data_IF_509312274433
#
_entry.id   IF_509312274433
#
_cell.length_a   1.000
_cell.length_b   1.000
_cell.length_c   1.000
_cell.angle_alpha   90.00
_cell.angle_beta   90.00
_cell.angle_gamma   90.00
#
_symmetry.space_group_name_H-M   'P 1'
#
loop_
_entity.id
_entity.type
_entity.pdbx_description
1 polymer ?
#
# COMPACT_ATOMS: atom_id res chain seq x y z
N UNK A 1 12.04 -2.67 -6.90
CA UNK A 1 12.90 -2.19 -6.05
C UNK A 1 12.27 -2.63 -4.62
N UNK A 2 11.02 -2.38 -4.78
CA UNK A 2 10.03 -2.72 -3.33
C UNK A 2 10.11 -4.22 -2.97
N UNK A 3 10.02 -4.97 -3.95
CA UNK A 3 9.95 -6.51 -3.52
C UNK A 3 11.40 -6.98 -3.03
N UNK A 4 12.32 -6.60 -3.64
CA UNK A 4 13.76 -7.18 -2.91
C UNK A 4 13.98 -6.93 -1.75
N UNK A 5 13.49 -5.14 -1.11
CA UNK A 5 13.79 -4.49 0.14
C UNK A 5 12.66 -4.88 0.84
N UNK A 6 11.29 -5.87 0.72
CA UNK A 6 10.77 -6.67 1.85
C UNK A 6 10.79 -8.05 1.48
N UNK A 7 11.83 -8.73 0.87
CA UNK A 7 12.53 -9.75 1.23
C UNK A 7 13.13 -9.73 1.87
N UNK A 8 14.48 -8.53 1.98
CA UNK A 8 15.38 -8.52 3.24
C UNK A 8 14.89 -8.25 4.36
N UNK A 9 13.58 -7.75 4.64
CA UNK A 9 12.94 -7.27 5.78
C UNK A 9 12.89 -8.29 6.48
N UNK A 10 12.88 -9.80 5.99
CA UNK A 10 12.84 -10.74 7.50
C UNK A 10 11.31 -10.59 7.36
N UNK A 11 11.03 -11.83 8.17
CA UNK A 11 9.83 -12.15 9.34
C UNK A 11 9.08 -11.20 10.21
N UNK A 12 10.42 -10.81 10.85
CA UNK A 12 10.11 -10.09 12.36
C UNK A 12 9.74 -8.93 12.02
N UNK A 13 8.41 -8.35 13.47
CA UNK A 13 8.53 -7.42 13.74
C UNK A 13 9.59 -6.71 14.38
N UNK A 14 10.57 -6.16 13.68
CA UNK A 14 11.96 -4.95 14.17
C UNK A 14 11.41 -3.93 13.27
N UNK A 15 11.83 -2.95 14.26
CA UNK A 15 11.80 -1.38 14.03
C UNK A 15 12.22 -0.99 12.24
N UNK A 16 13.00 -1.40 11.86
CA UNK A 16 13.22 -1.26 10.67
C UNK A 16 12.42 -2.40 9.59
N UNK A 17 11.85 -3.27 10.02
CA UNK A 17 11.31 -3.90 9.29
C UNK A 17 9.56 -2.82 9.14
N UNK A 18 9.37 -2.12 10.23
CA UNK A 18 8.30 -1.44 10.51
C UNK A 18 8.05 -0.24 9.52
N UNK A 19 9.65 0.45 9.41
CA UNK A 19 9.50 1.65 8.84
C UNK A 19 9.54 1.78 7.41
N UNK A 20 10.03 0.31 6.74
CA UNK A 20 10.09 -0.42 5.50
C UNK A 20 8.76 -0.76 4.97
N UNK A 21 7.93 -1.21 5.51
CA UNK A 21 6.42 -1.80 5.71
C UNK A 21 5.56 -0.17 5.65
N UNK A 22 5.69 0.71 6.53
CA UNK A 22 5.08 1.65 6.48
C UNK A 22 5.23 2.76 5.27
N UNK A 23 6.48 2.87 4.35
CA UNK A 23 7.04 3.18 3.61
C UNK A 23 6.41 2.65 2.22
N UNK A 24 6.83 1.27 2.13
CA UNK A 24 5.58 0.36 1.13
C UNK A 24 4.37 0.59 1.18
N UNK A 25 3.57 0.58 2.21
CA UNK A 25 2.04 1.17 1.63
C UNK A 25 1.68 2.75 0.95
N UNK A 26 2.94 3.66 1.52
CA UNK A 26 2.30 5.03 1.41
C UNK A 26 2.54 5.33 -0.15
N UNK A 27 3.82 4.37 -0.43
CA UNK A 27 4.63 4.74 -2.17
C UNK A 27 3.51 4.59 -3.07
N UNK A 28 2.42 3.54 -2.93
CA UNK A 28 1.99 3.74 -3.73
C UNK A 28 0.45 5.22 -4.43
N UNK A 29 0.74 5.45 -2.87
CA UNK A 29 -0.50 6.82 -2.82
C UNK A 29 0.28 7.82 -3.37
N UNK A 30 1.70 8.24 -2.98
CA UNK A 30 2.36 9.17 -3.52
C UNK A 30 3.11 9.01 -4.77
N UNK A 31 3.15 8.33 -5.40
CA UNK A 31 3.00 7.65 -6.82
C UNK A 31 2.01 7.97 -7.64
N UNK A 32 0.56 7.46 -7.20
CA UNK A 32 -0.67 8.07 -7.78
C UNK A 32 -0.83 9.73 -7.81
N UNK A 33 -0.67 10.49 -6.55
CA UNK A 33 -0.84 11.64 -6.27
C UNK A 33 0.58 12.27 -7.89
N UNK A 34 1.43 11.97 -7.71
CA UNK A 34 2.47 12.76 -8.49
C UNK A 34 2.51 11.68 -10.06
N UNK A 35 1.35 11.21 -10.47
CA UNK A 35 1.14 10.66 -11.83
C UNK A 35 1.15 11.26 -13.06
N UNK A 36 0.31 12.81 -12.89
CA UNK A 36 0.44 13.20 -13.94
C UNK A 36 2.00 14.18 -14.12
N UNK A 37 2.78 14.27 -13.00
CA UNK A 37 4.04 15.18 -13.42
C UNK A 37 4.76 14.05 -13.98
N UNK A 38 5.00 12.82 -13.43
CA UNK A 38 5.51 11.52 -13.53
C UNK A 38 5.48 11.02 -15.44
N UNK A 39 4.11 11.99 -16.18
CA UNK A 39 3.63 11.70 -17.25
C UNK A 39 4.08 12.91 -18.11
N UNK A 40 3.79 13.77 -17.48
CA UNK A 40 4.28 14.79 -18.38
C UNK A 40 5.39 15.30 -19.52
N UNK A 41 6.54 14.32 -19.35
CA UNK A 41 7.24 14.63 -20.54
C UNK A 41 7.37 13.95 -21.31
N UNK A 42 6.15 12.72 -21.51
CA UNK A 42 5.79 12.16 -22.22
C UNK A 42 4.15 12.36 -22.80
N UNK A 43 3.73 13.48 -22.23
CA UNK A 43 2.82 13.82 -23.43
C UNK A 43 2.84 14.11 -25.10
N UNK A 44 2.39 13.72 -25.75
CA UNK A 44 2.63 14.14 -27.12
C UNK A 44 2.70 15.61 -27.81
N UNK A 45 4.14 16.28 -28.05
CA UNK A 45 4.12 17.48 -28.07
C UNK A 45 3.37 18.00 -29.68
N UNK A 46 2.75 18.46 -29.66
CA UNK A 46 2.07 19.08 -31.32
C UNK A 46 2.97 19.15 -31.91
N UNK A 47 3.60 19.17 -33.11
CA UNK A 47 5.04 19.85 -33.76
C UNK A 47 4.90 21.18 -33.84
N UNK A 48 6.22 22.04 -33.17
CA UNK A 48 6.40 23.24 -33.17
C UNK A 48 6.14 23.65 -31.47
N UNK A 49 5.47 23.14 -30.53
CA UNK A 49 6.08 23.97 -29.12
C UNK A 49 6.93 23.21 -28.58
N UNK A 50 7.73 23.83 -27.81
CA UNK A 50 8.69 23.43 -27.00
C UNK A 50 8.17 22.81 -25.17
N UNK A 51 7.14 23.03 -25.12
CA UNK A 51 6.54 22.83 -24.42
C UNK A 51 5.24 22.00 -24.48
N UNK A 52 4.98 20.74 -23.91
CA UNK A 52 3.92 20.33 -23.87
C UNK A 52 2.38 20.45 -23.52
N UNK A 53 1.37 20.46 -23.99
CA UNK A 53 -0.22 21.13 -24.44
C UNK A 53 -0.55 20.19 -22.98
N UNK A 54 -1.13 21.11 -22.05
CA UNK A 54 -1.62 21.09 -20.42
C UNK A 54 -1.44 19.00 -20.19
N UNK A 55 -0.88 19.46 -19.24
CA UNK A 55 0.07 17.79 -18.13
C UNK A 55 -1.65 17.41 -17.01
N UNK A 56 -2.86 17.32 -17.82
CA UNK A 56 -4.47 17.78 -17.24
C UNK A 56 -4.78 16.84 -17.96
N UNK A 57 -4.89 16.37 -19.24
CA UNK A 57 -5.60 15.78 -20.08
C UNK A 57 -5.41 14.55 -19.90
N UNK A 58 -6.59 14.02 -19.99
CA UNK A 58 -6.86 12.52 -19.06
C UNK A 58 -6.85 11.38 -20.32
N UNK A 59 -6.76 12.33 -21.54
CA UNK A 59 -6.30 11.11 -22.79
C UNK A 59 -5.17 11.56 -23.23
N UNK A 60 -3.99 11.55 -22.71
CA UNK A 60 -2.71 11.14 -22.90
C UNK A 60 -1.98 10.12 -22.35
N UNK A 61 -1.79 9.09 -23.26
CA UNK A 61 -1.40 7.96 -22.69
C UNK A 61 -2.05 7.05 -22.06
N UNK A 62 -3.09 6.70 -22.16
CA UNK A 62 -4.33 5.88 -20.96
C UNK A 62 -3.84 4.40 -20.86
N UNK A 63 -3.57 3.54 -21.94
CA UNK A 63 -2.95 3.25 -21.52
C UNK A 63 -1.62 2.07 -20.32
N UNK A 64 -0.68 3.39 -20.64
CA UNK A 64 0.17 3.46 -19.78
C UNK A 64 0.19 4.14 -18.27
N UNK A 65 -1.13 4.60 -18.20
CA UNK A 65 -1.48 5.35 -16.96
C UNK A 65 -2.21 4.19 -16.09
N UNK A 66 -2.92 3.55 -16.93
CA UNK A 66 -3.66 2.39 -16.46
C UNK A 66 -2.72 0.93 -15.78
N UNK A 67 -1.49 0.69 -16.73
CA UNK A 67 -0.30 -0.16 -16.20
C UNK A 67 0.37 0.63 -15.21
N UNK A 68 0.62 1.93 -14.89
CA UNK A 68 0.80 2.46 -13.88
C UNK A 68 0.00 2.46 -12.49
N UNK A 69 -1.32 2.29 -12.44
CA UNK A 69 -1.94 2.47 -11.25
C UNK A 69 -1.98 0.71 -11.09
N UNK A 70 -1.86 -0.21 -11.73
CA UNK A 70 -2.16 -1.73 -11.83
C UNK A 70 -0.75 -2.35 -11.08
N UNK A 71 0.37 -1.47 -10.86
CA UNK A 71 1.77 -1.81 -10.50
C UNK A 71 1.57 -1.00 -9.52
N UNK A 72 1.23 -0.37 -9.03
CA UNK A 72 0.81 0.46 -7.82
C UNK A 72 -0.16 0.05 -6.66
N UNK A 73 -1.20 -1.01 -7.66
CA UNK A 73 -2.00 -1.69 -6.73
C UNK A 73 -1.28 -3.21 -6.61
N UNK A 74 -0.41 -3.24 -7.12
CA UNK A 74 -0.21 -5.05 -6.92
C UNK A 74 1.02 -4.29 -6.10
N UNK A 75 1.76 -3.32 -5.37
CA UNK A 75 2.64 -2.66 -4.13
C UNK A 75 2.07 -2.60 -3.50
N UNK A 76 0.87 -2.67 -3.13
CA UNK A 76 0.07 -2.12 -2.24
C UNK A 76 -0.57 -3.38 -1.34
N UNK A 77 -0.68 -4.36 -2.81
CA UNK A 77 -1.48 -5.60 -2.34
C UNK A 77 -0.67 -6.13 -1.50
N UNK A 78 0.91 -6.54 -1.97
CA UNK A 78 2.14 -7.13 -1.19
C UNK A 78 2.37 -6.27 0.11
N UNK A 79 2.37 -5.13 0.29
CA UNK A 79 2.73 -4.41 1.47
C UNK A 79 1.39 -4.77 2.59
N UNK A 80 0.07 -5.10 2.20
CA UNK A 80 -0.75 -5.50 2.74
C UNK A 80 -0.50 -7.06 3.33
N UNK A 81 -0.45 -8.00 2.54
CA UNK A 81 -0.15 -9.17 2.98
C UNK A 81 1.21 -9.49 3.68
N UNK A 82 2.45 -8.45 3.40
CA UNK A 82 3.09 -8.74 4.83
C UNK A 82 2.40 -7.87 6.18
N UNK A 83 2.19 -6.65 6.01
CA UNK A 83 1.30 -6.76 7.38
C UNK A 83 0.77 -7.51 7.80
N UNK A 84 -0.33 -8.19 7.31
CA UNK A 84 -1.05 -9.64 7.37
C UNK A 84 -0.31 -10.75 8.03
N UNK A 85 1.00 -11.08 7.39
CA UNK A 85 1.97 -12.25 8.03
C UNK A 85 2.67 -11.81 9.02
N UNK A 86 3.12 -10.41 9.54
CA UNK A 86 3.38 -9.96 10.52
C UNK A 86 1.92 -9.57 11.79
N UNK A 87 1.27 -10.18 11.61
CA UNK A 87 0.24 -9.84 12.20
C UNK A 87 -0.18 -8.46 12.83
N UNK A 88 -0.03 -7.49 12.34
CA UNK A 88 -0.11 -6.03 12.39
C UNK A 88 -1.32 -5.76 12.00
N UNK A 89 -2.39 -6.44 11.35
CA UNK A 89 -3.57 -6.43 10.56
C UNK A 89 -4.69 -6.92 11.77
N UNK A 90 -5.74 -6.09 12.36
CA UNK A 90 -6.25 -6.21 13.54
C UNK A 90 -7.60 -7.31 12.89
N UNK A 91 -6.99 -8.54 12.42
CA UNK A 91 -7.81 -9.46 11.69
C UNK A 91 -8.12 -10.70 12.62
N UNK A 92 -7.66 -11.42 13.70
CA UNK A 92 -7.46 -12.16 14.41
C UNK A 92 -8.77 -11.93 15.35
N UNK A 93 -9.57 -12.63 15.83
CA UNK A 93 -10.29 -13.15 16.98
C UNK A 93 -9.73 -12.49 18.13
N UNK A 94 -8.68 -12.26 18.87
CA UNK A 94 -7.57 -11.72 19.79
C UNK A 94 -7.05 -10.83 19.92
N UNK A 95 -7.20 -10.14 18.72
CA UNK A 95 -7.02 -8.54 18.32
C UNK A 95 -8.00 -7.60 18.51
N UNK A 96 -9.35 -8.35 19.11
CA UNK A 96 -11.17 -7.89 19.59
C UNK A 96 -10.97 -8.20 21.20
N UNK A 97 -10.15 -8.73 21.62
CA UNK A 97 -10.14 -10.05 22.75
C UNK A 97 -10.54 -8.19 23.74
N UNK A 98 -9.71 -7.37 23.73
CA UNK A 98 -9.87 -6.73 25.02
C UNK A 98 -11.39 -5.98 24.97
N UNK A 99 -12.53 -5.82 23.55
CA UNK A 99 -13.70 -5.05 23.62
C UNK A 99 -14.39 -6.30 23.67
N UNK A 100 -14.35 -7.65 23.89
CA UNK A 100 -15.24 -8.62 24.05
C UNK A 100 -15.63 -8.68 25.93
N UNK A 101 -17.15 -9.09 25.70
CA UNK A 101 -17.71 -8.84 27.01
C UNK A 101 -17.53 -10.66 27.18
N UNK A 102 -16.76 -10.93 28.54
CA UNK A 102 -16.86 -12.23 28.62
C UNK A 102 -18.16 -12.57 30.16
N UNK A 103 -18.58 -13.39 29.78
CA UNK A 103 -19.85 -14.32 30.67
C UNK A 103 -18.95 -14.58 32.38
N UNK A 104 -20.51 -14.41 33.03
CA UNK A 104 -19.79 -14.79 34.34
C UNK A 104 -18.93 -15.96 34.44
N UNK A 105 -17.40 -16.37 35.11
CA UNK A 105 -17.20 -17.47 35.67
C UNK A 105 -18.60 -18.55 36.06
N UNK A 106 -18.49 -19.62 35.50
CA UNK A 106 -19.49 -20.49 36.31
C UNK A 106 -18.92 -20.86 38.14
N UNK A 107 -20.12 -20.26 39.26
CA UNK A 107 -19.35 -20.69 40.31
C UNK A 107 -19.51 -22.20 40.49
N UNK A 108 -18.37 -22.56 40.79
CA UNK A 108 -18.33 -24.23 41.77
C UNK A 108 -18.87 -24.24 42.74
N UNK A 109 -19.82 -24.60 42.91
CA UNK A 109 -20.67 -24.87 43.60
C UNK A 109 -20.25 -26.67 44.45
N UNK A 110 -18.62 -26.67 45.64
CA UNK A 110 -18.42 -27.77 46.01
C UNK A 110 -19.68 -28.37 47.12
N UNK A 111 -20.73 -29.18 46.44
CA UNK A 111 -21.24 -30.21 47.28
C UNK A 111 -20.66 -31.20 48.47
#
# INVERSE_FOLDING_TARGET
>A
MQAFMLYMSGGGVQVFSMGIVFMLLLSPFKNLAAMNTAFAPFAPIPAGKKQAPEAKSLSTLPLQKIVYLLCNLLTLSLGLWKCRSMGLLPTGTGDWLAFETRGQPPEFVLM
#
